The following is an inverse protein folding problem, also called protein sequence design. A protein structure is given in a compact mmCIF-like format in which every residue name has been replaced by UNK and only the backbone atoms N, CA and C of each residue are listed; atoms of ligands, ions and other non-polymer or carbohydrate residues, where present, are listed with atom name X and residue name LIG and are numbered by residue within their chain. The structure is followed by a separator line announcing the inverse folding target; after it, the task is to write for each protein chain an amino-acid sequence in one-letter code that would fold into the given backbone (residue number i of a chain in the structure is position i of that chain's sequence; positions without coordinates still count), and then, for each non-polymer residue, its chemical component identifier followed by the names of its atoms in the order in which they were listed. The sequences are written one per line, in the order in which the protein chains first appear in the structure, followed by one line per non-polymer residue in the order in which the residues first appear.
data_IF_886190356382
#
_entry.id   IF_886190356382
#
_cell.length_a   1.000
_cell.length_b   1.000
_cell.length_c   1.000
_cell.angle_alpha   90.00
_cell.angle_beta   90.00
_cell.angle_gamma   90.00
#
_symmetry.space_group_name_H-M   'P 1'
#
loop_
_entity.id
_entity.type
_entity.pdbx_description
1 polymer ?
#
# COMPACT_ATOMS: atom_id res chain seq x y z
N UNK A 1 -5.87 -12.29 8.32
CA UNK A 1 -5.48 -13.29 7.38
C UNK A 1 -6.12 -12.28 6.24
N UNK A 2 -4.81 -12.29 5.03
CA UNK A 2 -5.03 -11.45 4.07
C UNK A 2 -6.48 -12.01 2.95
N UNK A 3 -7.89 -11.31 2.67
CA UNK A 3 -8.76 -11.88 1.77
C UNK A 3 -8.33 -11.02 0.31
N UNK A 4 -8.86 -11.45 -0.79
CA UNK A 4 -9.01 -10.89 -2.21
C UNK A 4 -10.31 -10.82 -1.91
N UNK A 5 -10.11 -9.27 -3.07
CA UNK A 5 -10.75 -8.39 -3.52
C UNK A 5 -10.76 -8.10 -5.28
N UNK A 6 -12.31 -8.14 -5.52
CA UNK A 6 -12.00 -7.72 -6.92
C UNK A 6 -12.91 -6.46 -7.22
N UNK A 7 -12.27 -5.42 -7.83
CA UNK A 7 -12.75 -4.46 -8.07
C UNK A 7 -13.48 -4.48 -9.78
N UNK A 8 -14.71 -3.85 -9.54
CA UNK A 8 -15.73 -4.60 -10.89
C UNK A 8 -15.65 -2.97 -11.58
N UNK A 9 -15.31 -2.99 -12.96
CA UNK A 9 -15.34 -1.55 -14.01
C UNK A 9 -16.62 -0.85 -13.40
N UNK A 10 -16.63 0.20 -13.39
CA UNK A 10 -17.49 1.38 -13.50
C UNK A 10 -18.48 1.16 -14.43
N UNK A 11 -19.90 1.13 -14.01
CA UNK A 11 -21.35 1.40 -14.77
C UNK A 11 -21.82 2.88 -14.61
N UNK A 12 -21.72 4.14 -15.68
CA UNK A 12 -22.62 4.93 -15.97
C UNK A 12 -21.85 6.18 -16.38
N UNK A 13 -22.10 7.10 -16.52
CA UNK A 13 -21.37 8.21 -17.02
C UNK A 13 -19.36 8.83 -16.55
N UNK A 14 -19.00 9.49 -17.70
CA UNK A 14 -17.63 9.94 -17.56
C UNK A 14 -17.87 10.95 -16.43
N UNK A 15 -18.40 12.05 -16.01
CA UNK A 15 -18.85 12.84 -15.53
C UNK A 15 -18.40 12.95 -13.84
N UNK A 16 -18.44 13.99 -13.62
CA UNK A 16 -18.11 14.08 -11.70
C UNK A 16 -16.31 13.68 -11.24
N UNK A 17 -16.22 14.01 -10.20
CA UNK A 17 -14.90 13.44 -9.68
C UNK A 17 -15.01 12.20 -8.99
N UNK A 18 -13.71 11.55 -9.68
CA UNK A 18 -13.51 9.99 -9.04
C UNK A 18 -13.52 9.71 -7.44
N UNK A 19 -14.36 8.71 -7.06
CA UNK A 19 -14.01 8.43 -5.43
C UNK A 19 -14.03 7.03 -5.74
N UNK A 20 -13.30 6.48 -4.69
CA UNK A 20 -12.71 5.07 -3.97
C UNK A 20 -12.80 5.03 -2.61
N UNK A 21 -13.79 4.04 -2.05
CA UNK A 21 -14.18 4.10 -0.41
C UNK A 21 -13.44 2.97 -0.11
N UNK A 22 -12.83 2.00 -0.85
CA UNK A 22 -11.98 0.65 -0.61
C UNK A 22 -12.87 -0.44 -0.11
N UNK A 23 -12.43 -1.18 0.50
CA UNK A 23 -12.87 -2.12 0.87
C UNK A 23 -13.10 -2.42 2.25
N UNK A 24 -14.11 -2.91 3.10
CA UNK A 24 -14.74 -2.96 4.05
C UNK A 24 -14.83 -4.52 4.49
N UNK A 25 -14.98 -4.71 6.14
CA UNK A 25 -15.50 -5.86 6.88
C UNK A 25 -17.18 -6.10 6.21
N UNK A 26 -18.11 -5.28 6.10
CA UNK A 26 -19.48 -5.60 4.82
C UNK A 26 -19.87 -4.23 5.49
N UNK A 27 -21.21 -4.21 4.33
CA UNK A 27 -22.21 -3.02 4.24
C UNK A 27 -23.32 -2.85 5.09
N UNK A 28 -23.74 -1.79 6.14
CA UNK A 28 -24.73 -2.16 7.12
C UNK A 28 -26.07 -1.63 6.28
N UNK A 29 -25.44 -0.78 5.64
CA UNK A 29 -27.23 0.50 5.33
C UNK A 29 -26.41 1.41 3.98
N UNK A 30 -27.28 1.60 2.82
CA UNK A 30 -27.13 2.24 2.09
C UNK A 30 -28.07 3.33 2.26
N UNK A 31 -27.87 4.40 1.43
CA UNK A 31 -28.99 5.63 1.40
C UNK A 31 -28.71 6.03 0.17
N UNK A 32 -29.96 6.17 -0.32
CA UNK A 32 -30.07 7.37 -2.13
C UNK A 32 -31.05 7.78 -2.02
N UNK A 33 -30.16 9.32 -2.34
CA UNK A 33 -31.32 10.58 -2.65
C UNK A 33 -31.07 10.35 -3.88
N UNK A 34 -32.44 11.06 -4.43
CA UNK A 34 -33.08 11.24 -5.71
C UNK A 34 -33.81 12.45 -6.36
N UNK A 35 -33.65 12.92 -7.90
CA UNK A 35 -34.80 14.17 -8.03
C UNK A 35 -35.50 13.07 -9.07
N UNK A 36 -36.71 14.21 -9.61
CA UNK A 36 -37.30 13.65 -10.61
C UNK A 36 -36.88 12.94 -12.03
N UNK A 37 -35.35 12.85 -11.87
CA UNK A 37 -35.15 12.59 -13.84
C UNK A 37 -33.81 11.60 -13.18
N UNK A 38 -32.71 11.24 -12.14
CA UNK A 38 -31.87 10.96 -11.63
C UNK A 38 -31.84 10.75 -9.89
N UNK A 39 -30.16 9.56 -10.26
CA UNK A 39 -29.78 9.49 -8.33
C UNK A 39 -28.99 10.78 -8.50
N UNK A 40 -29.01 11.54 -7.30
CA UNK A 40 -28.72 12.33 -7.16
C UNK A 40 -27.37 12.64 -5.39
N UNK A 41 -27.71 11.60 -4.89
CA UNK A 41 -26.93 11.02 -4.07
C UNK A 41 -26.77 9.84 -3.59
N UNK A 42 -26.15 9.73 -2.73
CA UNK A 42 -25.34 7.80 -2.43
C UNK A 42 -25.06 8.30 -0.68
N UNK A 43 -24.97 7.07 0.06
CA UNK A 43 -24.30 7.39 0.87
C UNK A 43 -24.18 5.69 1.72
N UNK A 44 -22.86 4.89 2.18
CA UNK A 44 -22.95 3.70 2.82
C UNK A 44 -22.11 4.24 3.69
N UNK A 45 -22.82 3.37 5.19
CA UNK A 45 -22.54 2.77 6.41
C UNK A 45 -21.35 1.24 6.12
N UNK A 46 -20.20 1.40 6.06
CA UNK A 46 -19.21 0.61 6.32
C UNK A 46 -18.89 -0.05 8.00
N UNK A 47 -18.88 -1.35 7.88
CA UNK A 47 -18.26 -2.20 8.89
C UNK A 47 -16.96 -2.22 8.91
N UNK A 48 -15.78 -1.59 9.81
CA UNK A 48 -14.56 -2.04 9.80
C UNK A 48 -14.03 -3.28 10.49
N UNK A 49 -12.73 -3.85 10.41
CA UNK A 49 -12.37 -5.14 10.87
C UNK A 49 -12.81 -4.82 12.59
N UNK A 50 -12.36 -3.99 13.19
CA UNK A 50 -12.60 -3.49 14.67
C UNK A 50 -13.88 -3.94 15.06
N UNK A 51 -14.90 -3.17 13.90
CA UNK A 51 -16.50 -3.58 14.02
C UNK A 51 -17.36 -2.04 14.33
N UNK A 52 -16.30 -1.18 14.15
CA UNK A 52 -16.93 0.28 14.13
C UNK A 52 -17.14 0.61 12.79
N UNK A 53 -18.23 1.31 12.20
CA UNK A 53 -19.02 2.06 11.56
C UNK A 53 -18.41 3.37 10.87
N UNK A 54 -18.16 3.31 9.52
CA UNK A 54 -17.91 4.11 8.71
C UNK A 54 -18.66 5.07 8.01
N UNK A 55 -19.03 6.00 7.57
CA UNK A 55 -19.69 6.41 6.59
C UNK A 55 -19.42 7.40 5.95
N UNK A 56 -19.38 7.34 4.15
CA UNK A 56 -18.71 7.76 3.09
C UNK A 56 -20.09 7.99 1.97
N UNK A 57 -20.29 8.92 1.45
CA UNK A 57 -21.13 9.79 0.77
C UNK A 57 -20.74 10.64 -0.22
N UNK A 58 -21.92 10.61 -1.19
CA UNK A 58 -21.18 11.32 -2.64
C UNK A 58 -22.74 12.04 -3.38
N UNK A 59 -22.65 12.89 -3.93
CA UNK A 59 -23.32 13.94 -4.55
C UNK A 59 -23.89 14.96 -3.99
N UNK A 60 -25.37 15.23 -4.09
CA UNK A 60 -26.13 16.41 -3.61
C UNK A 60 -27.16 15.98 -3.23
N UNK A 61 -27.46 16.38 -1.10
CA UNK A 61 -28.94 15.73 -1.40
C UNK A 61 -30.39 16.75 -1.79
N UNK A 62 -30.94 16.28 -2.71
CA UNK A 62 -32.02 17.17 -2.98
C UNK A 62 -33.19 17.06 -2.37
N UNK A 63 -33.42 15.64 -2.43
CA UNK A 63 -34.65 15.52 -1.12
C UNK A 63 -33.96 14.28 -0.11
N UNK A 64 -34.96 13.95 1.11
CA UNK A 64 -34.48 13.27 2.09
C UNK A 64 -34.01 11.82 1.38
N UNK A 65 -33.02 11.13 1.61
CA UNK A 65 -32.10 9.85 1.08
C UNK A 65 -33.57 9.12 1.51
N UNK A 66 -33.59 7.80 0.85
CA UNK A 66 -34.02 6.79 1.22
C UNK A 66 -33.02 5.63 1.86
N UNK A 67 -33.22 5.28 2.83
CA UNK A 67 -32.43 4.24 3.53
C UNK A 67 -33.02 2.38 3.08
N UNK A 68 -32.03 1.60 2.80
CA UNK A 68 -32.29 0.05 2.78
C UNK A 68 -30.72 -0.12 3.69
N UNK A 69 -31.98 -1.28 4.57
CA UNK A 69 -30.65 -1.64 6.19
C UNK A 69 -31.00 -2.89 5.20
N UNK A 70 -29.61 -3.05 5.90
CA UNK A 70 -28.66 -4.98 5.72
C UNK A 70 -28.72 -5.48 7.23
N UNK A 71 -29.48 -6.43 7.19
CA UNK A 71 -29.30 -7.48 8.66
C UNK A 71 -27.88 -7.76 9.04
N UNK A 72 -26.72 -7.10 8.83
CA UNK A 72 -25.03 -7.49 9.45
C UNK A 72 -25.32 -8.13 10.77
N UNK A 73 -24.67 -9.27 11.08
CA UNK A 73 -23.57 -10.00 10.18
C UNK A 73 -24.37 -11.12 8.80
N UNK A 74 -26.08 -11.54 9.50
CA UNK A 74 -25.97 -12.56 8.95
C UNK A 74 -26.63 -12.48 7.22
N UNK A 75 -26.60 -11.24 7.01
CA UNK A 75 -27.18 -10.06 5.42
C UNK A 75 -26.01 -9.53 4.75
N UNK A 76 -25.67 -9.78 3.54
CA UNK A 76 -24.87 -8.70 2.90
C UNK A 76 -25.58 -8.66 1.34
N UNK A 77 -25.01 -7.51 0.86
CA UNK A 77 -25.10 -7.21 -0.28
C UNK A 77 -24.80 -8.42 -1.42
N UNK A 78 -25.35 -8.68 -1.97
CA UNK A 78 -24.78 -9.82 -3.48
C UNK A 78 -24.75 -9.19 -4.88
N UNK A 79 -25.67 -8.13 -5.12
CA UNK A 79 -25.56 -7.21 -6.44
C UNK A 79 -26.25 -5.91 -6.72
N UNK A 80 -25.88 -5.51 -7.45
CA UNK A 80 -26.26 -3.84 -7.61
C UNK A 80 -27.01 -4.12 -8.99
N UNK A 81 -27.89 -3.90 -9.01
CA UNK A 81 -28.62 -3.45 -10.60
C UNK A 81 -29.35 -2.14 -10.49
N UNK A 82 -29.21 -1.71 -11.91
CA UNK A 82 -29.38 -0.48 -12.07
C UNK A 82 -29.62 -0.13 -13.23
N UNK A 83 -29.52 1.40 -13.92
CA UNK A 83 -29.68 2.30 -15.45
C UNK A 83 -28.95 3.44 -15.22
N UNK A 84 -28.37 3.97 -16.50
CA UNK A 84 -28.23 5.16 -16.43
C UNK A 84 -27.99 5.40 -17.93
N UNK A 85 -28.69 6.98 -17.87
CA UNK A 85 -28.62 7.81 -18.93
C UNK A 85 -28.70 8.93 -19.47
N UNK A 86 -28.28 9.65 -20.75
CA UNK A 86 -28.08 11.14 -20.83
C UNK A 86 -29.63 11.68 -20.16
N UNK A 87 -29.29 12.91 -19.07
CA UNK A 87 -30.24 13.56 -18.72
C UNK A 87 -30.51 14.63 -19.28
N UNK A 88 -31.24 14.92 -20.33
CA UNK A 88 -31.53 16.85 -21.25
C UNK A 88 -31.02 17.40 -20.86
N UNK A 89 -31.50 17.88 -19.46
CA UNK A 89 -31.04 19.36 -18.52
C UNK A 89 -29.71 19.57 -18.14
N UNK A 90 -28.89 18.59 -17.99
CA UNK A 90 -27.50 18.64 -17.91
C UNK A 90 -26.80 18.06 -19.14
N UNK A 91 -26.69 17.51 -20.04
CA UNK A 91 -26.70 16.75 -21.37
C UNK A 91 -25.42 15.80 -20.97
N UNK A 92 -25.32 15.28 -19.39
CA UNK A 92 -24.75 14.10 -19.35
C UNK A 92 -24.97 13.20 -18.32
N UNK A 93 -24.40 12.30 -18.70
CA UNK A 93 -24.79 10.40 -18.67
C UNK A 93 -24.73 10.52 -16.80
N UNK A 94 -25.99 10.09 -16.51
CA UNK A 94 -25.65 9.87 -14.85
C UNK A 94 -26.46 8.70 -14.44
N UNK A 95 -26.35 7.75 -13.29
CA UNK A 95 -27.04 6.91 -13.00
C UNK A 95 -28.55 7.49 -12.73
N UNK A 96 -29.33 6.79 -13.02
CA UNK A 96 -31.18 6.91 -13.08
C UNK A 96 -31.70 5.92 -12.06
N UNK A 97 -31.21 4.91 -11.81
CA UNK A 97 -31.89 4.06 -11.21
C UNK A 97 -30.80 3.16 -10.13
N UNK A 98 -31.21 2.57 -9.16
CA UNK A 98 -30.82 1.15 -8.38
C UNK A 98 -31.28 0.72 -7.69
N UNK A 99 -31.11 -0.93 -7.67
CA UNK A 99 -31.63 -1.53 -6.60
C UNK A 99 -30.80 -2.84 -6.43
N UNK A 100 -30.76 -2.76 -4.43
CA UNK A 100 -30.10 -3.51 -4.36
C UNK A 100 -30.56 -4.97 -3.69
N UNK A 101 -29.72 -6.42 -4.11
CA UNK A 101 -29.68 -7.34 -3.95
C UNK A 101 -28.68 -7.92 -2.54
N UNK A 102 -29.76 -8.89 -1.49
CA UNK A 102 -28.92 -9.04 -0.71
C UNK A 102 -28.80 -11.08 -0.85
N UNK A 103 -28.03 -11.47 0.28
CA UNK A 103 -27.77 -12.74 0.21
C UNK A 103 -28.58 -13.45 0.72
N UNK A 104 -30.10 -12.98 1.33
CA UNK A 104 -31.15 -13.74 1.88
C UNK A 104 -32.30 -13.74 0.51
N UNK A 105 -31.91 -13.20 -0.65
CA UNK A 105 -32.85 -12.78 -1.69
C UNK A 105 -33.80 -11.44 -1.76
N UNK A 106 -33.00 -11.19 -0.87
CA UNK A 106 -34.32 -9.40 -0.40
C UNK A 106 -33.57 -8.53 -1.41
N UNK A 107 -34.44 -7.75 -2.08
CA UNK A 107 -34.52 -6.82 -2.98
C UNK A 107 -34.91 -5.22 -2.33
N UNK A 108 -33.98 -3.98 -2.59
CA UNK A 108 -34.68 -2.57 -2.16
C UNK A 108 -35.39 -2.40 -2.97
N UNK A 109 -36.05 -1.52 -2.43
CA UNK A 109 -37.22 -0.89 -3.67
C UNK A 109 -35.99 -0.03 -4.84
N UNK A 110 -37.43 0.08 -5.74
CA UNK A 110 -36.66 0.47 -7.11
C UNK A 110 -36.09 2.46 -6.76
N UNK A 111 -34.70 2.78 -6.49
CA UNK A 111 -34.20 3.90 -6.46
C UNK A 111 -34.38 4.95 -7.95
N UNK A 112 -34.63 6.06 -7.79
CA UNK A 112 -34.70 6.94 -9.13
C UNK A 112 -36.02 6.98 -9.13
N UNK A 113 -36.44 8.26 -10.74
CA UNK A 113 -37.63 8.04 -11.09
C UNK A 113 -38.07 7.06 -12.06
N UNK A 114 -39.38 6.25 -11.79
CA UNK A 114 -39.59 5.14 -12.13
C UNK A 114 -41.22 5.48 -12.48
N UNK A 115 -41.31 5.48 -13.43
CA UNK A 115 -43.25 5.62 -13.56
C UNK A 115 -43.52 3.82 -13.73
N UNK A 116 -44.25 3.83 -13.11
CA UNK A 116 -45.05 2.40 -12.49
C UNK A 116 -43.63 1.18 -12.53
N UNK A 117 -42.40 1.42 -11.79
CA UNK A 117 -41.64 0.14 -12.03
C UNK A 117 -40.72 0.54 -13.80
N UNK A 118 -40.94 1.17 -14.77
CA UNK A 118 -40.65 1.33 -15.69
C UNK A 118 -39.27 2.25 -15.43
N UNK A 119 -38.17 1.67 -15.72
CA UNK A 119 -36.43 2.78 -15.67
C UNK A 119 -36.28 2.97 -17.13
N UNK A 120 -35.96 4.25 -17.46
CA UNK A 120 -35.15 4.76 -18.65
C UNK A 120 -33.98 4.39 -18.74
N UNK A 121 -33.05 4.22 -19.87
CA UNK A 121 -31.75 3.88 -20.31
C UNK A 121 -31.19 3.02 -20.40
N UNK A 122 -29.65 2.56 -20.05
CA UNK A 122 -28.90 1.49 -20.43
C UNK A 122 -28.71 0.42 -18.98
N UNK A 123 -29.49 -0.40 -19.23
CA UNK A 123 -29.29 -1.53 -17.58
C UNK A 123 -27.58 -1.89 -17.56
N UNK A 124 -27.43 -1.76 -16.15
CA UNK A 124 -26.09 -2.61 -15.75
C UNK A 124 -26.41 -3.44 -14.53
N UNK A 125 -25.07 -4.51 -14.30
CA UNK A 125 -25.60 -5.47 -12.86
C UNK A 125 -24.00 -5.89 -13.09
N UNK A 126 -23.85 -5.05 -11.39
CA UNK A 126 -22.64 -5.65 -10.95
C UNK A 126 -23.04 -6.57 -10.13
N UNK A 127 -22.54 -7.70 -9.94
CA UNK A 127 -22.79 -8.92 -9.46
C UNK A 127 -21.05 -10.22 -9.67
N UNK A 128 -21.11 -10.77 -9.32
CA UNK A 128 -20.30 -12.35 -9.75
C UNK A 128 -20.69 -13.28 -8.38
N UNK A 129 -21.71 -14.09 -9.22
CA UNK A 129 -21.68 -15.64 -8.45
C UNK A 129 -22.12 -15.05 -7.06
N UNK A 130 -22.90 -14.64 -6.84
CA UNK A 130 -23.40 -14.03 -5.48
C UNK A 130 -22.88 -13.66 -4.76
N UNK A 131 -21.56 -13.35 -4.97
CA UNK A 131 -20.12 -13.12 -4.03
C UNK A 131 -20.54 -11.65 -3.22
N UNK A 132 -19.97 -11.76 -1.91
CA UNK A 132 -20.49 -10.26 -1.22
C UNK A 132 -19.70 -8.91 -1.38
N UNK A 133 -20.50 -7.67 -1.58
CA UNK A 133 -19.94 -6.37 -1.80
C UNK A 133 -19.48 -6.14 -0.44
N UNK A 134 -18.25 -5.35 -0.88
CA UNK A 134 -17.81 -5.00 0.70
C UNK A 134 -16.94 -3.92 0.65
N UNK A 135 -17.80 -2.96 -0.41
CA UNK A 135 -16.85 -2.04 -1.16
C UNK A 135 -17.83 -0.99 -1.98
N UNK A 136 -17.59 0.54 -2.38
CA UNK A 136 -18.02 0.96 -3.69
C UNK A 136 -17.07 2.13 -3.98
N UNK A 137 -16.95 2.24 -4.96
CA UNK A 137 -16.20 3.07 -6.02
C UNK A 137 -16.81 3.51 -6.94
N UNK A 138 -16.53 4.88 -7.68
CA UNK A 138 -17.65 5.33 -8.37
C UNK A 138 -17.33 6.89 -8.99
N UNK A 139 -18.15 7.55 -9.01
CA UNK A 139 -17.63 9.05 -9.64
C UNK A 139 -19.15 10.35 -9.37
N UNK A 140 -19.01 10.94 -9.36
CA UNK A 140 -20.02 12.14 -8.70
C UNK A 140 -19.54 13.97 -8.47
N UNK A 141 -20.36 14.73 -9.06
CA UNK A 141 -20.34 16.02 -8.65
C UNK A 141 -21.71 16.47 -7.84
N UNK A 142 -22.97 17.00 -8.72
CA UNK A 142 -24.15 17.57 -8.27
C UNK A 142 -24.93 16.06 -8.26
N UNK A 143 -24.14 15.07 -8.66
CA UNK A 143 -25.11 13.65 -9.47
C UNK A 143 -24.67 12.23 -9.10
N UNK A 144 -24.93 11.24 -8.99
CA UNK A 144 -24.20 10.14 -9.33
C UNK A 144 -23.85 9.88 -10.67
N UNK A 145 -22.72 10.08 -10.91
CA UNK A 145 -22.21 9.95 -12.57
C UNK A 145 -22.08 8.34 -13.03
N UNK A 146 -21.34 7.92 -12.16
CA UNK A 146 -20.93 6.15 -12.14
C UNK A 146 -21.00 5.91 -10.92
N UNK A 147 -20.71 4.39 -11.23
CA UNK A 147 -20.88 3.20 -9.43
C UNK A 147 -20.07 1.81 -9.78
N UNK A 148 -19.23 1.84 -9.06
CA UNK A 148 -18.50 -0.06 -8.97
C UNK A 148 -18.65 -0.10 -8.13
N UNK A 149 -18.55 -1.75 -7.68
CA UNK A 149 -18.34 -2.43 -6.51
C UNK A 149 -16.64 -2.96 -6.11
N UNK A 150 -16.57 -3.33 -5.13
CA UNK A 150 -15.92 -4.52 -4.65
C UNK A 150 -16.45 -5.63 -4.18
N UNK A 151 -16.28 -6.71 -4.62
CA UNK A 151 -16.80 -7.87 -4.30
C UNK A 151 -15.14 -8.68 -3.20
N UNK A 152 -15.66 -9.65 -2.51
CA UNK A 152 -15.22 -10.66 -1.65
C UNK A 152 -14.64 -11.64 -2.75
N UNK A 153 -13.84 -12.46 -3.02
CA UNK A 153 -13.98 -13.64 -3.74
C UNK A 153 -13.06 -14.74 -2.98
N UNK A 154 -12.05 -14.79 -2.00
CA UNK A 154 -11.80 -15.98 -0.95
C UNK A 154 -11.35 -15.28 -0.02
N UNK A 155 -11.12 -16.53 0.89
CA UNK A 155 -9.75 -16.04 1.94
C UNK A 155 -8.63 -16.84 1.66
N UNK A 156 -7.41 -15.81 1.53
CA UNK A 156 -6.09 -16.16 0.98
C UNK A 156 -5.38 -16.42 2.63
N UNK A 157 -4.15 -16.80 2.42
CA UNK A 157 -3.22 -17.07 3.56
C UNK A 157 -2.02 -16.25 3.47
N UNK A 158 -2.97 -14.89 2.78
CA UNK A 158 -1.78 -13.42 2.56
C UNK A 158 -1.79 -12.77 3.98
N UNK A 159 -0.84 -11.88 4.40
CA UNK A 159 -0.62 -11.36 5.41
C UNK A 159 -1.73 -9.76 4.90
N UNK A 160 -1.54 -9.96 3.95
CA UNK A 160 -2.51 -8.32 3.01
C UNK A 160 -3.48 -8.32 2.30
N UNK A 161 -4.44 -7.62 2.09
CA UNK A 161 -5.23 -7.60 1.13
C UNK A 161 -4.34 -7.77 -0.30
N UNK A 162 -5.44 -8.51 -1.01
CA UNK A 162 -4.98 -8.82 -2.77
C UNK A 162 -5.89 -7.97 -3.35
N UNK A 163 -6.24 -7.76 -4.37
CA UNK A 163 -6.98 -6.41 -5.00
C UNK A 163 -6.79 -7.60 -6.95
N UNK A 164 -7.70 -7.61 -7.06
CA UNK A 164 -7.70 -8.42 -8.76
C UNK A 164 -8.59 -6.96 -9.37
N UNK A 165 -7.93 -6.26 -9.99
CA UNK A 165 -8.47 -5.30 -10.92
C UNK A 165 -9.13 -5.48 -12.49
N UNK A 166 -10.00 -5.80 -12.75
CA UNK A 166 -10.99 -6.43 -14.23
C UNK A 166 -9.85 -5.79 -15.20
N UNK A 167 -9.54 -6.70 -16.07
CA UNK A 167 -8.95 -6.42 -17.76
C UNK A 167 -9.90 -5.72 -18.36
N UNK A 168 -9.15 -4.53 -18.56
CA UNK A 168 -9.74 -3.37 -19.55
C UNK A 168 -9.30 -3.54 -20.74
N UNK A 169 -9.98 -3.07 -21.78
CA UNK A 169 -9.47 -2.80 -23.66
C UNK A 169 -10.42 -3.93 -24.39
N UNK A 170 -10.21 -4.67 -25.29
CA UNK A 170 -10.78 -5.38 -26.21
C UNK A 170 -11.66 -6.80 -25.28
N UNK A 171 -12.42 -7.06 -26.00
CA UNK A 171 -13.49 -8.02 -25.52
C UNK A 171 -12.91 -9.67 -26.20
N UNK A 172 -12.43 -9.43 -27.50
CA UNK A 172 -11.59 -10.37 -28.27
C UNK A 172 -10.70 -11.21 -27.35
N UNK A 173 -10.53 -12.11 -27.72
CA UNK A 173 -8.80 -12.74 -27.62
C UNK A 173 -9.04 -13.91 -26.93
N UNK A 174 -7.99 -14.79 -26.41
CA UNK A 174 -7.58 -15.91 -25.55
C UNK A 174 -8.00 -15.48 -24.22
N UNK A 175 -8.19 -15.85 -23.07
CA UNK A 175 -7.98 -15.66 -21.55
C UNK A 175 -6.70 -16.30 -21.06
N UNK A 176 -5.94 -14.93 -20.31
CA UNK A 176 -4.99 -15.74 -19.40
C UNK A 176 -4.75 -15.00 -18.14
N UNK A 177 -3.96 -15.45 -17.40
CA UNK A 177 -4.17 -15.31 -15.93
C UNK A 177 -2.79 -15.63 -15.54
N UNK A 178 -1.91 -14.85 -15.06
CA UNK A 178 -0.58 -15.62 -14.45
C UNK A 178 -0.59 -15.22 -12.82
N UNK A 179 -1.88 -15.20 -12.18
CA UNK A 179 -1.93 -15.12 -10.70
C UNK A 179 -0.90 -13.94 -10.17
N UNK A 180 -0.57 -14.09 -8.73
CA UNK A 180 -0.35 -13.71 -7.55
C UNK A 180 1.20 -13.88 -7.59
N UNK A 181 2.29 -12.88 -7.43
CA UNK A 181 3.39 -12.93 -7.46
C UNK A 181 3.88 -12.49 -6.40
N UNK A 182 5.50 -12.71 -5.44
CA UNK A 182 5.48 -11.28 -4.37
C UNK A 182 5.82 -10.10 -5.30
N UNK A 183 6.37 -9.83 -6.26
CA UNK A 183 6.11 -8.73 -7.27
C UNK A 183 6.46 -8.89 -8.94
N UNK A 184 6.41 -7.46 -9.34
CA UNK A 184 7.03 -7.56 -10.91
C UNK A 184 8.89 -6.61 -10.84
N UNK A 185 9.37 -7.85 -11.70
CA UNK A 185 11.15 -7.18 -11.80
C UNK A 185 11.16 -6.63 -12.67
N UNK A 186 10.68 -7.51 -14.19
CA UNK A 186 11.47 -6.82 -15.40
C UNK A 186 9.82 -7.14 -16.38
N UNK A 187 9.81 -6.12 -16.97
CA UNK A 187 8.73 -6.10 -17.96
C UNK A 187 9.40 -5.88 -19.24
N UNK A 188 8.87 -6.64 -20.71
CA UNK A 188 9.75 -6.15 -21.48
C UNK A 188 8.16 -5.79 -22.48
N UNK A 189 8.70 -5.38 -23.55
CA UNK A 189 7.37 -4.70 -24.22
C UNK A 189 7.49 -4.90 -25.38
N UNK A 190 6.95 -5.95 -26.42
CA UNK A 190 6.80 -5.71 -28.00
C UNK A 190 5.57 -4.93 -28.47
N UNK A 191 6.08 -4.23 -29.53
CA UNK A 191 4.51 -3.16 -30.06
C UNK A 191 5.34 -3.10 -31.59
N UNK A 192 4.68 -2.94 -32.73
CA UNK A 192 4.05 -2.04 -33.62
C UNK A 192 4.12 -1.07 -33.76
N UNK A 193 3.93 -0.04 -34.99
CA UNK A 193 3.36 1.30 -35.42
C UNK A 193 1.81 1.14 -34.58
N UNK A 194 1.26 1.04 -34.17
CA UNK A 194 0.20 1.20 -33.24
C UNK A 194 -0.28 0.52 -32.07
N UNK A 195 0.42 -0.66 -32.06
CA UNK A 195 -0.32 -2.19 -31.11
C UNK A 195 0.57 -2.32 -30.23
N UNK A 196 0.64 -2.73 -28.76
CA UNK A 196 1.45 -3.66 -27.88
C UNK A 196 1.00 -4.94 -28.41
N UNK A 197 2.04 -5.82 -29.08
CA UNK A 197 1.72 -6.85 -29.51
C UNK A 197 2.29 -7.92 -28.72
N UNK A 198 3.16 -7.70 -27.76
CA UNK A 198 3.63 -8.67 -26.75
C UNK A 198 4.13 -7.96 -24.96
N UNK A 199 4.04 -8.66 -24.13
CA UNK A 199 4.40 -8.52 -22.98
C UNK A 199 5.15 -9.94 -22.32
N UNK A 200 6.06 -9.57 -22.01
CA UNK A 200 6.92 -10.62 -20.73
C UNK A 200 7.21 -10.06 -19.78
N UNK A 201 6.69 -10.97 -18.68
CA UNK A 201 6.96 -10.66 -17.41
C UNK A 201 7.75 -11.48 -16.41
N UNK A 202 8.48 -10.83 -15.81
CA UNK A 202 9.46 -11.30 -14.98
C UNK A 202 9.17 -11.67 -13.43
N UNK A 203 8.58 -12.22 -12.75
CA UNK A 203 8.13 -11.99 -11.46
C UNK A 203 9.05 -13.07 -10.45
N UNK A 204 8.95 -12.58 -9.36
CA UNK A 204 9.28 -12.73 -8.16
C UNK A 204 8.80 -13.54 -7.25
N UNK A 205 9.07 -14.82 -7.07
CA UNK A 205 8.73 -15.49 -6.28
C UNK A 205 9.35 -16.76 -5.17
N UNK A 206 9.25 -16.30 -3.99
CA UNK A 206 10.32 -16.88 -2.65
C UNK A 206 11.89 -16.25 -3.54
N UNK A 207 12.33 -17.13 -3.40
CA UNK A 207 14.33 -17.08 -4.10
C UNK A 207 14.41 -17.22 -5.24
N UNK A 208 13.43 -17.17 -5.55
CA UNK A 208 13.35 -17.51 -7.29
C UNK A 208 12.25 -16.77 -8.01
N UNK A 209 12.84 -16.92 -9.48
CA UNK A 209 12.38 -15.87 -10.26
C UNK A 209 11.28 -16.57 -12.36
N UNK A 210 10.02 -16.22 -11.84
CA UNK A 210 9.12 -17.36 -13.43
C UNK A 210 8.65 -15.85 -14.32
N UNK A 211 9.21 -16.59 -15.65
CA UNK A 211 8.75 -15.64 -16.63
C UNK A 211 7.95 -16.30 -17.26
N UNK A 212 7.02 -15.29 -17.51
CA UNK A 212 5.30 -15.51 -18.15
C UNK A 212 5.35 -14.34 -19.19
N UNK A 213 4.64 -15.05 -20.49
CA UNK A 213 4.58 -14.22 -22.21
C UNK A 213 3.48 -14.27 -22.46
N UNK A 214 2.97 -13.62 -23.15
CA UNK A 214 1.73 -12.91 -23.77
C UNK A 214 1.61 -12.21 -25.13
N UNK A 215 0.70 -12.48 -26.06
CA UNK A 215 1.41 -11.93 -27.32
C UNK A 215 1.67 -12.62 -28.12
N UNK A 216 2.10 -11.89 -29.15
CA UNK A 216 2.88 -12.39 -30.57
C UNK A 216 3.93 -11.52 -30.57
N UNK A 217 5.48 -12.05 -30.23
CA UNK A 217 7.15 -11.79 -29.82
C UNK A 217 7.00 -10.98 -31.28
N UNK A 218 7.79 -10.24 -31.56
CA UNK A 218 8.32 -9.36 -32.63
C UNK A 218 9.70 -9.50 -32.32
N UNK A 219 10.49 -8.71 -33.61
CA UNK A 219 11.98 -9.01 -33.25
C UNK A 219 12.88 -7.88 -32.13
N UNK A 220 12.06 -6.95 -32.03
CA UNK A 220 12.45 -6.08 -31.15
C UNK A 220 11.62 -5.76 -29.62
N UNK A 221 12.37 -6.09 -28.58
CA UNK A 221 11.62 -5.46 -27.35
C UNK A 221 11.99 -4.47 -26.65
N UNK A 222 11.23 -3.32 -25.78
CA UNK A 222 12.20 -2.68 -24.99
C UNK A 222 11.56 -3.39 -23.59
N UNK A 223 12.48 -3.10 -22.98
CA UNK A 223 13.07 -3.28 -21.00
C UNK A 223 13.08 -2.52 -20.62
N UNK A 224 11.96 -2.60 -19.42
CA UNK A 224 12.08 -2.04 -17.91
C UNK A 224 12.16 -2.99 -16.73
N UNK A 225 12.92 -2.45 -16.51
CA UNK A 225 14.01 -3.42 -14.95
C UNK A 225 13.33 -2.33 -13.62
N UNK A 226 12.59 -3.04 -12.89
CA UNK A 226 12.27 -2.56 -11.42
C UNK A 226 12.96 -3.41 -10.50
N UNK A 227 14.06 -2.56 -9.81
CA UNK A 227 14.76 -3.15 -8.55
C UNK A 227 13.59 -3.98 -7.69
N UNK A 228 13.36 -4.38 -7.75
CA UNK A 228 12.28 -5.25 -7.07
C UNK A 228 12.04 -5.44 -5.11
N UNK A 229 14.01 -5.60 -4.78
CA UNK A 229 14.13 -5.11 -3.50
C UNK A 229 13.74 -3.88 -3.37
N UNK A 230 14.05 -2.96 -3.61
CA UNK A 230 13.98 -1.75 -2.82
C UNK A 230 12.82 -0.63 -3.71
N UNK A 231 12.14 -0.88 -5.42
CA UNK A 231 11.19 -0.39 -5.77
C UNK A 231 10.18 -1.51 -6.73
N UNK A 232 8.89 -0.67 -6.25
CA UNK A 232 7.59 -1.48 -6.91
C UNK A 232 6.82 -0.61 -7.85
N UNK A 233 6.05 -1.87 -8.72
CA UNK A 233 5.16 -1.00 -9.66
C UNK A 233 3.84 -0.52 -8.81
N UNK A 234 3.35 0.42 -8.79
CA UNK A 234 2.37 0.95 -7.90
C UNK A 234 1.44 1.33 -9.09
N UNK A 235 1.71 1.63 -10.31
CA UNK A 235 0.05 1.66 -11.37
C UNK A 235 0.54 1.49 -12.60
N UNK A 236 -0.05 1.12 -13.51
CA UNK A 236 0.04 0.79 -14.80
C UNK A 236 -1.14 1.78 -15.84
N UNK A 237 -1.05 2.95 -16.31
CA UNK A 237 -1.98 3.45 -16.79
C UNK A 237 -1.56 2.86 -18.70
N UNK A 238 -2.78 2.59 -19.19
CA UNK A 238 -2.88 2.21 -20.48
C UNK A 238 -4.07 2.37 -21.26
N UNK A 239 -3.77 3.16 -22.79
CA UNK A 239 -4.85 3.00 -23.40
C UNK A 239 -4.88 1.67 -24.74
N UNK A 240 -6.17 2.10 -24.82
CA UNK A 240 -6.57 1.13 -25.85
C UNK A 240 -7.84 1.74 -27.13
N UNK A 241 -7.81 1.12 -28.48
CA UNK A 241 -8.54 1.60 -29.64
C UNK A 241 -8.55 0.37 -30.56
N UNK A 242 -9.28 0.57 -31.45
CA UNK A 242 -9.69 -0.54 -32.58
C UNK A 242 -9.12 0.61 -34.16
N UNK A 243 -7.86 0.20 -34.43
CA UNK A 243 -7.10 0.40 -35.35
C UNK A 243 -7.23 0.28 -36.80
N UNK A 244 -7.62 0.97 -37.46
CA UNK A 244 -8.46 1.08 -38.94
C UNK A 244 -8.09 -0.26 -39.66
N UNK A 245 -6.57 -0.56 -39.49
CA UNK A 245 -6.10 -1.51 -40.21
C UNK A 245 -6.30 -3.20 -39.64
N UNK A 246 -7.00 -3.29 -37.96
CA UNK A 246 -7.17 -4.31 -37.55
C UNK A 246 -8.78 -4.81 -37.17
N UNK A 247 -9.45 -5.59 -37.07
CA UNK A 247 -10.19 -5.83 -36.21
C UNK A 247 -11.17 -5.62 -35.11
N UNK A 248 -9.85 -5.85 -34.43
CA UNK A 248 -9.93 -5.74 -32.90
C UNK A 248 -9.43 -4.99 -32.01
N UNK A 249 -10.20 -4.43 -30.78
CA UNK A 249 -9.77 -3.68 -30.02
C UNK A 249 -8.59 -3.97 -28.98
N UNK A 250 -7.44 -3.30 -29.21
CA UNK A 250 -6.46 -3.45 -28.97
C UNK A 250 -5.34 -2.61 -27.69
N UNK A 251 -4.71 -2.96 -26.56
CA UNK A 251 -3.88 -1.92 -26.14
C UNK A 251 -2.63 -1.06 -26.91
N UNK A 252 -2.91 0.00 -26.83
CA UNK A 252 -2.30 0.39 -27.53
C UNK A 252 -1.01 1.87 -27.36
N UNK A 253 -0.77 1.80 -25.70
CA UNK A 253 0.09 1.91 -24.83
C UNK A 253 0.09 1.55 -23.26
N UNK A 254 0.96 1.88 -22.93
CA UNK A 254 1.76 1.14 -21.68
C UNK A 254 2.43 1.98 -20.91
N UNK A 255 2.02 2.99 -19.69
CA UNK A 255 3.05 3.88 -19.05
C UNK A 255 2.82 2.93 -17.38
N UNK A 256 3.88 2.79 -16.64
CA UNK A 256 4.47 2.46 -15.81
C UNK A 256 4.41 3.29 -14.85
N UNK A 257 4.30 3.38 -13.74
CA UNK A 257 4.74 4.34 -12.28
C UNK A 257 5.29 3.15 -10.98
N UNK A 258 6.36 4.07 -10.64
CA UNK A 258 6.97 2.98 -9.70
C UNK A 258 6.94 3.81 -7.82
N UNK A 259 6.98 2.82 -7.27
CA UNK A 259 7.21 3.44 -6.05
C UNK A 259 7.95 4.82 -5.61
N UNK A 260 9.13 4.98 -6.29
CA UNK A 260 10.64 5.38 -6.15
C UNK A 260 9.90 7.22 -7.43
N UNK A 261 8.67 7.19 -8.26
CA UNK A 261 8.09 8.10 -9.34
C UNK A 261 8.96 7.96 -10.45
N UNK A 262 10.04 6.57 -10.64
CA UNK A 262 9.96 6.31 -12.43
C UNK A 262 8.97 6.17 -12.78
N UNK A 263 8.93 6.93 -14.12
CA UNK A 263 8.03 6.19 -15.51
C UNK A 263 8.37 5.56 -16.46
N UNK A 264 7.69 4.71 -17.10
CA UNK A 264 8.35 3.87 -18.51
C UNK A 264 7.18 3.77 -19.14
N UNK A 265 7.36 4.34 -20.51
CA UNK A 265 6.26 4.30 -21.58
C UNK A 265 6.83 3.80 -22.23
N UNK A 266 4.99 2.83 -22.75
CA UNK A 266 5.39 2.22 -24.56
C UNK A 266 4.62 2.52 -25.01
N UNK A 267 4.40 2.20 -26.60
CA UNK A 267 3.56 2.22 -27.51
C UNK A 267 2.97 3.63 -27.77
N UNK A 268 1.73 3.93 -28.01
CA UNK A 268 1.10 5.00 -28.50
C UNK A 268 -0.03 5.48 -28.02
N UNK A 269 -0.29 6.53 -27.56
CA UNK A 269 -1.15 7.28 -26.38
C UNK A 269 -2.66 7.51 -27.22
N UNK A 270 -2.96 6.53 -27.55
CA UNK A 270 -4.41 6.95 -28.96
C UNK A 270 -5.84 5.76 -28.06
N UNK A 271 -6.67 6.83 -28.44
CA UNK A 271 -7.71 6.14 -28.43
C UNK A 271 -8.27 6.03 -26.64
N UNK A 272 -9.22 5.15 -26.03
CA UNK A 272 -9.59 5.35 -24.41
C UNK A 272 -8.30 5.02 -23.46
N UNK A 273 -8.55 5.62 -22.59
CA UNK A 273 -7.57 5.46 -20.99
C UNK A 273 -8.12 3.96 -20.01
N UNK A 274 -7.73 3.75 -19.71
CA UNK A 274 -7.56 3.34 -18.44
C UNK A 274 -6.32 2.89 -16.81
N UNK A 275 -6.70 2.80 -16.20
CA UNK A 275 -5.47 3.00 -14.90
C UNK A 275 -5.73 2.14 -13.98
N UNK A 276 -4.83 0.94 -14.07
CA UNK A 276 -4.71 0.21 -13.05
C UNK A 276 -3.72 -0.12 -11.70
N UNK A 277 -4.24 0.49 -10.36
CA UNK A 277 -4.30 0.76 -9.37
C UNK A 277 -4.42 0.71 -8.21
N UNK A 278 -4.52 0.69 -7.18
CA UNK A 278 -4.48 0.50 -5.72
C UNK A 278 -4.09 1.75 -4.86
N UNK A 279 -4.74 2.08 -4.23
CA UNK A 279 -3.84 3.25 -3.23
C UNK A 279 -2.99 2.75 -2.54
N UNK A 280 -1.48 3.30 -2.31
CA UNK A 280 -0.50 2.32 -1.57
C UNK A 280 -0.18 0.76 -2.22
N UNK A 281 -0.61 0.81 -3.42
CA UNK A 281 -0.58 -0.91 -3.45
C UNK A 281 0.48 -0.82 -4.43
N UNK A 282 0.99 -2.34 -4.19
CA UNK A 282 1.91 -2.86 -5.02
C UNK A 282 1.74 -3.79 -5.90
N UNK A 283 2.19 -4.00 -7.12
CA UNK A 283 1.63 -4.91 -8.27
C UNK A 283 2.19 -6.16 -7.99
N UNK A 284 1.58 -7.42 -8.25
CA UNK A 284 2.17 -8.36 -7.88
C UNK A 284 2.00 -9.41 -9.28
N UNK A 285 1.36 -9.00 -9.87
CA UNK A 285 0.57 -10.12 -11.28
C UNK A 285 0.11 -9.34 -12.25
N UNK A 286 -0.67 -9.87 -13.19
CA UNK A 286 -0.67 -9.16 -14.29
C UNK A 286 -2.07 -10.46 -14.88
N UNK A 287 -3.36 -10.39 -15.38
CA UNK A 287 -4.44 -10.97 -16.60
C UNK A 287 -4.81 -10.01 -17.44
N UNK A 288 -5.36 -10.76 -18.12
CA UNK A 288 -6.22 -10.55 -19.76
C UNK A 288 -6.18 -11.08 -20.70
N UNK A 289 -6.53 -10.64 -21.93
CA UNK A 289 -6.80 -11.01 -22.86
C UNK A 289 -5.85 -11.13 -24.58
N UNK A 290 -5.52 -11.63 -24.78
CA UNK A 290 -4.45 -12.05 -26.24
C UNK A 290 -5.01 -12.76 -27.63
N UNK A 291 -4.40 -12.46 -28.66
CA UNK A 291 -4.44 -12.40 -29.53
C UNK A 291 -3.23 -12.28 -30.50
N UNK A 292 -3.39 -11.53 -31.62
CA UNK A 292 -2.28 -10.94 -32.41
C UNK A 292 -2.04 -9.79 -31.79
N UNK A 293 -2.19 -9.28 -31.15
CA UNK A 293 -1.56 -8.17 -29.91
C UNK A 293 -2.06 -8.66 -28.59
N UNK A 294 -2.33 -7.68 -27.84
CA UNK A 294 -2.77 -7.72 -26.01
C UNK A 294 -4.07 -6.84 -26.53
N UNK A 295 -5.28 -8.00 -26.34
CA UNK A 295 -6.51 -6.97 -26.36
C UNK A 295 -6.88 -6.50 -25.00
N UNK A 296 -6.69 -7.25 -23.66
CA UNK A 296 -7.14 -6.25 -22.30
C UNK A 296 -6.14 -6.67 -21.61
N UNK A 297 -6.29 -5.60 -20.75
CA UNK A 297 -4.79 -5.86 -19.65
C UNK A 297 -5.61 -5.48 -18.00
N UNK A 298 -5.25 -6.73 -17.26
CA UNK A 298 -5.46 -6.43 -15.84
C UNK A 298 -4.91 -6.92 -14.86
N UNK A 299 -5.20 -6.51 -13.38
CA UNK A 299 -3.64 -6.57 -12.60
C UNK A 299 -4.19 -7.24 -11.36
N UNK A 300 -3.00 -7.57 -10.63
CA UNK A 300 -3.50 -8.20 -9.05
C UNK A 300 -2.65 -6.99 -8.21
N UNK A 301 -2.99 -6.45 -6.98
CA UNK A 301 -2.02 -5.13 -6.53
C UNK A 301 -2.33 -5.63 -4.84
N UNK A 302 -1.32 -5.38 -4.32
CA UNK A 302 -1.51 -5.90 -2.72
C UNK A 302 -2.03 -4.39 -2.36
N UNK A 303 -2.34 -4.22 -1.45
CA UNK A 303 -2.30 -2.59 -0.35
C UNK A 303 -1.44 -3.22 0.70
N UNK A 304 -0.14 -2.53 0.41
CA UNK A 304 0.81 -2.25 1.63
C UNK A 304 -0.12 -1.25 2.23
N UNK A 305 -0.57 -1.40 3.67
CA UNK A 305 -0.98 0.08 4.82
C UNK A 305 0.57 0.87 4.30
N UNK A 306 0.05 2.04 3.98
CA UNK A 306 1.12 3.47 4.21
C UNK A 306 1.75 3.11 5.89
N UNK A 307 3.02 2.88 5.72
CA UNK A 307 3.42 3.11 7.18
C UNK A 307 2.95 4.15 8.17
N UNK A 308 2.13 4.07 8.56
CA UNK A 308 1.74 5.68 9.61
C UNK A 308 3.20 6.23 9.77
N UNK A 309 2.83 7.39 9.22
CA UNK A 309 4.43 8.19 9.58
C UNK A 309 4.64 8.09 11.16
N UNK A 310 5.61 7.18 11.35
CA UNK A 310 5.97 7.14 13.14
C UNK A 310 6.80 8.03 13.38
N UNK A 311 6.50 8.79 14.43
CA UNK A 311 6.73 9.90 15.36
C UNK A 311 8.01 9.39 15.28
N UNK A 312 8.90 10.02 14.57
CA UNK A 312 10.60 10.09 14.55
C UNK A 312 11.16 10.68 15.65
N UNK A 313 10.82 10.19 17.19
CA UNK A 313 11.43 10.75 18.38
C UNK A 313 12.67 10.80 18.56
N UNK A 314 13.64 11.88 18.56
CA UNK A 314 15.68 12.01 18.62
C UNK A 314 15.65 12.41 17.19
N UNK A 315 16.97 12.82 17.58
CA UNK A 315 17.85 13.53 16.53
C UNK A 315 19.04 12.27 16.37
N UNK A 316 19.36 12.03 14.98
CA UNK A 316 19.93 10.42 14.58
C UNK A 316 21.52 11.22 14.80
N UNK A 317 21.98 10.50 15.47
CA UNK A 317 23.40 10.54 15.65
C UNK A 317 24.39 9.44 15.18
N UNK A 318 25.70 9.91 15.23
CA UNK A 318 26.79 8.61 15.03
C UNK A 318 28.21 9.30 14.45
N UNK A 319 29.05 8.39 15.45
CA UNK A 319 30.27 8.39 15.40
C UNK A 319 30.94 8.07 14.02
N UNK A 320 30.84 8.05 12.87
CA UNK A 320 30.72 7.02 11.79
C UNK A 320 33.01 7.11 11.39
N UNK A 321 33.49 7.73 11.95
CA UNK A 321 34.73 7.50 12.00
C UNK A 321 35.05 5.79 11.89
N UNK A 322 36.55 5.92 11.27
CA UNK A 322 36.92 4.64 10.75
C UNK A 322 37.98 4.33 12.53
N UNK A 323 37.58 3.83 13.47
CA UNK A 323 38.43 3.95 14.40
C UNK A 323 38.71 2.39 14.85
N UNK A 324 39.79 2.24 15.97
CA UNK A 324 40.29 1.01 16.36
C UNK A 324 39.87 0.27 17.57
N UNK A 325 39.02 1.18 18.24
CA UNK A 325 38.25 0.91 19.38
C UNK A 325 37.97 2.03 20.37
N UNK A 326 37.26 1.64 21.80
CA UNK A 326 36.66 3.11 22.27
C UNK A 326 38.01 2.76 23.77
N UNK A 327 38.66 4.11 23.97
CA UNK A 327 39.23 3.85 25.50
C UNK A 327 38.59 4.54 26.40
N UNK A 328 37.43 5.46 26.28
CA UNK A 328 37.06 6.09 27.64
C UNK A 328 35.33 6.58 27.05
N UNK A 329 34.40 6.12 27.70
CA UNK A 329 32.83 6.10 28.05
C UNK A 329 32.00 6.82 29.19
N UNK A 330 31.75 8.44 28.41
CA UNK A 330 31.18 9.37 29.95
C UNK A 330 29.58 8.99 29.75
N UNK A 331 28.84 8.62 30.81
CA UNK A 331 27.76 8.16 30.74
C UNK A 331 26.99 9.49 32.14
N UNK A 332 26.00 10.28 31.14
CA UNK A 332 25.41 11.10 31.98
C UNK A 332 24.07 10.33 32.62
N UNK A 333 23.54 10.46 33.53
CA UNK A 333 22.06 9.88 33.92
C UNK A 333 21.28 11.00 33.91
N UNK A 334 19.93 10.68 34.67
CA UNK A 334 18.60 11.46 34.70
C UNK A 334 17.66 10.89 35.62
N UNK A 335 16.39 11.21 35.97
CA UNK A 335 15.50 10.79 37.14
C UNK A 335 14.83 9.28 36.04
N UNK A 336 15.19 9.26 34.85
CA UNK A 336 14.25 8.52 34.54
C UNK A 336 15.30 7.03 33.76
N UNK A 337 16.48 7.66 33.18
CA UNK A 337 17.58 6.93 32.80
C UNK A 337 18.95 7.65 32.18
N UNK A 338 19.24 7.07 31.41
CA UNK A 338 20.41 7.67 30.22
C UNK A 338 19.93 8.92 29.61
N UNK A 339 21.07 10.15 29.61
CA UNK A 339 20.68 11.20 29.47
C UNK A 339 21.30 11.41 28.48
N UNK A 340 22.37 11.23 28.57
CA UNK A 340 24.26 11.42 27.87
C UNK A 340 25.26 10.71 27.18
N UNK A 341 25.77 10.21 26.47
CA UNK A 341 26.76 9.71 26.20
C UNK A 341 27.64 10.74 25.18
N UNK A 342 28.89 10.07 25.72
CA UNK A 342 30.19 10.39 25.01
C UNK A 342 31.49 9.17 25.00
N UNK A 343 31.94 9.09 23.96
CA UNK A 343 32.88 8.33 23.65
C UNK A 343 34.07 8.95 23.27
N UNK A 344 35.46 8.13 23.63
CA UNK A 344 36.78 8.66 22.77
C UNK A 344 37.26 7.27 22.63
N UNK A 345 37.99 7.33 21.88
CA UNK A 345 38.31 6.50 20.15
C UNK A 345 39.63 6.46 20.23
N UNK A 346 39.86 5.11 19.77
CA UNK A 346 41.57 5.02 19.66
C UNK A 346 41.76 4.85 18.35
N UNK A 347 42.24 5.98 17.37
CA UNK A 347 42.68 5.64 16.30
C UNK A 347 44.17 5.98 15.63
N UNK A 348 44.70 4.77 15.31
CA UNK A 348 46.08 4.61 14.94
C UNK A 348 46.85 4.99 16.68
N UNK A 349 48.16 5.45 16.94
CA UNK A 349 48.66 5.93 17.88
C UNK A 349 48.04 7.46 19.07
N UNK A 350 46.78 7.67 18.18
CA UNK A 350 45.88 8.87 18.61
C UNK A 350 44.50 8.47 19.17
N UNK A 351 44.05 9.70 19.94
CA UNK A 351 42.67 9.75 20.54
C UNK A 351 42.06 10.57 20.00
N UNK A 352 40.45 10.30 19.20
CA UNK A 352 39.66 10.79 18.49
C UNK A 352 38.68 11.25 19.55
N UNK A 353 38.25 12.02 19.98
CA UNK A 353 36.63 12.31 20.93
C UNK A 353 35.78 12.70 20.14
N UNK A 354 34.48 12.21 20.31
CA UNK A 354 33.36 11.85 19.92
C UNK A 354 32.56 13.22 19.77
N UNK A 355 31.59 13.45 19.17
CA UNK A 355 30.37 14.46 19.60
C UNK A 355 29.87 13.89 21.06
N UNK A 356 28.94 15.25 21.43
CA UNK A 356 28.34 14.78 22.96
C UNK A 356 26.89 14.36 22.74
N UNK A 357 26.11 13.51 22.97
CA UNK A 357 25.10 12.74 22.76
C UNK A 357 23.78 12.88 23.87
N UNK A 358 23.04 13.88 23.52
CA UNK A 358 21.89 13.92 24.55
C UNK A 358 22.70 15.24 25.51
N UNK A 359 22.17 15.33 26.95
CA UNK A 359 22.74 16.69 27.90
C UNK A 359 22.86 15.85 28.65
N UNK A 360 24.01 16.28 29.42
CA UNK A 360 24.26 16.53 30.82
C UNK A 360 23.33 16.88 31.92
N UNK A 361 23.01 16.41 32.84
CA UNK A 361 22.16 16.63 33.96
C UNK A 361 22.51 17.13 34.98
N UNK A 362 22.19 17.84 35.99
CA UNK A 362 22.73 18.13 37.03
C UNK A 362 23.39 16.92 38.33
N UNK A 363 22.64 15.36 37.92
CA UNK A 363 23.64 14.32 38.56
C UNK A 363 24.62 14.37 37.87
N UNK A 364 25.05 15.17 37.07
CA UNK A 364 26.84 14.58 36.22
C UNK A 364 27.22 13.63 35.39
N UNK A 365 28.12 13.08 35.48
CA UNK A 365 28.69 11.95 34.66
C UNK A 365 29.23 11.16 35.41
N UNK A 366 29.84 9.30 34.63
CA UNK A 366 30.24 8.87 35.02
C UNK A 366 31.46 8.26 33.96
N UNK A 367 32.55 8.04 34.25
CA UNK A 367 33.36 7.89 33.34
C UNK A 367 34.19 6.37 33.47
N UNK A 368 33.90 5.47 32.29
CA UNK A 368 34.40 4.53 32.41
C UNK A 368 36.05 4.84 31.19
N UNK A 369 37.65 4.43 31.80
CA UNK A 369 38.43 3.87 30.52
C UNK A 369 38.66 2.87 31.22
N UNK A 370 38.56 1.96 29.54
CA UNK A 370 39.60 1.42 29.03
C UNK A 370 40.88 0.59 29.30
N UNK A 371 41.32 0.23 29.62
CA UNK A 371 43.00 -0.34 30.08
C UNK A 371 43.71 -0.81 28.84
N UNK A 372 44.89 -0.54 28.75
CA UNK A 372 46.00 -0.94 27.59
C UNK A 372 45.17 -2.35 27.27
N UNK A 373 44.71 -3.48 26.09
CA UNK A 373 44.59 -4.76 25.53
C UNK A 373 42.81 -4.46 25.91
N UNK A 374 42.48 -3.68 26.66
CA UNK A 374 40.91 -3.72 27.23
C UNK A 374 40.32 -3.25 25.81
N UNK A 375 38.74 -4.10 24.88
CA UNK A 375 38.36 -3.68 24.01
C UNK A 375 36.66 -3.99 24.57
N UNK A 376 35.89 -3.32 23.89
CA UNK A 376 34.30 -3.62 24.18
C UNK A 376 33.72 -4.74 23.51
N UNK A 377 32.93 -5.36 23.62
CA UNK A 377 32.61 -6.61 23.06
C UNK A 377 30.82 -6.91 23.04
N UNK A 378 29.98 -6.50 23.95
CA UNK A 378 29.09 -5.80 24.02
C UNK A 378 28.27 -4.80 24.76
N UNK A 379 27.47 -4.64 24.69
CA UNK A 379 26.90 -4.01 25.83
C UNK A 379 25.39 -4.38 25.80
N UNK A 380 24.86 -4.25 27.11
CA UNK A 380 23.32 -4.61 27.41
C UNK A 380 22.72 -3.44 28.43
N UNK A 381 21.40 -3.88 28.32
CA UNK A 381 20.77 -2.53 29.40
C UNK A 381 18.71 -2.81 29.37
N UNK A 382 18.91 -1.87 29.61
CA UNK A 382 16.58 -1.99 29.64
C UNK A 382 16.66 -0.39 28.93
N UNK A 383 15.18 -0.18 28.32
CA UNK A 383 14.52 0.35 27.58
C UNK A 383 13.53 0.53 27.92
N UNK A 384 12.61 1.97 27.58
CA UNK A 384 11.04 1.36 27.80
C UNK A 384 10.78 2.14 26.62
N UNK A 385 9.55 1.55 26.04
CA UNK A 385 9.11 1.44 24.45
C UNK A 385 7.87 2.56 24.61
N UNK A 386 8.34 3.39 23.53
CA UNK A 386 7.06 4.51 23.09
C UNK A 386 6.38 3.71 22.29
N UNK A 387 5.31 3.69 22.31
CA UNK A 387 4.10 4.00 21.55
C UNK A 387 3.84 4.45 20.09
N UNK A 388 4.23 3.48 19.19
CA UNK A 388 4.20 3.75 17.83
C UNK A 388 5.74 4.06 17.22
N UNK A 389 6.84 3.66 18.26
CA UNK A 389 8.04 4.13 17.69
C UNK A 389 8.88 2.80 17.52
N UNK A 390 10.08 2.37 17.03
CA UNK A 390 10.56 1.40 16.53
C UNK A 390 11.40 1.09 17.62
N UNK A 391 12.17 2.02 18.35
CA UNK A 391 13.05 2.17 19.74
C UNK A 391 12.61 3.13 20.40
N UNK A 392 12.80 2.80 22.01
CA UNK A 392 12.57 3.16 23.34
C UNK A 392 13.32 3.83 24.16
N UNK A 393 13.49 5.05 25.03
CA UNK A 393 13.83 5.67 26.28
C UNK A 393 14.53 4.77 26.72
N UNK A 394 16.32 5.05 26.49
CA UNK A 394 17.23 3.88 27.12
C UNK A 394 17.03 4.66 28.73
N UNK A 395 16.89 3.56 29.27
CA UNK A 395 16.88 3.23 30.89
C UNK A 395 17.68 3.06 31.52
N UNK A 396 18.80 2.24 30.98
CA UNK A 396 19.91 1.77 31.94
C UNK A 396 21.09 0.96 30.48
N UNK A 397 22.32 1.25 30.66
CA UNK A 397 23.53 0.40 29.89
C UNK A 397 24.55 0.22 31.00
N UNK A 398 24.95 -0.48 30.07
CA UNK A 398 26.39 -1.56 30.65
C UNK A 398 26.79 -2.23 29.82
N UNK A 399 28.26 -1.96 30.07
CA UNK A 399 29.43 -2.81 28.68
C UNK A 399 30.23 -3.77 29.35
N UNK A 400 30.28 -4.46 28.17
CA UNK A 400 31.18 -6.09 28.41
C UNK A 400 31.96 -5.71 27.70
N UNK A 401 33.32 -6.04 28.03
CA UNK A 401 34.97 -6.09 27.63
C UNK A 401 35.91 -7.30 27.67
N UNK A 402 36.31 -7.56 26.76
CA UNK A 402 37.39 -8.87 26.83
C UNK A 402 37.96 -8.84 28.35
N UNK A 403 37.88 -7.99 29.07
CA UNK A 403 38.48 -8.10 30.35
C UNK A 403 37.61 -8.19 31.51
N UNK A 404 36.30 -7.67 31.68
CA UNK A 404 35.32 -7.20 32.51
C UNK A 404 33.82 -7.10 32.32
N UNK A 405 33.08 -6.47 33.26
CA UNK A 405 31.62 -6.22 33.04
C UNK A 405 31.81 -4.94 33.70
N UNK A 406 31.12 -3.94 33.20
CA UNK A 406 30.89 -2.20 33.85
C UNK A 406 29.54 -3.00 35.02
N UNK A 407 29.19 -2.16 36.21
CA UNK A 407 27.83 -2.27 36.66
C UNK A 407 27.32 -1.58 35.65
N UNK A 408 26.00 -1.65 35.92
CA UNK A 408 24.49 -1.21 35.13
C UNK A 408 24.62 0.25 35.96
N UNK A 409 24.82 0.99 34.34
CA UNK A 409 24.47 2.58 34.92
C UNK A 409 22.80 2.63 34.72
N UNK A 410 22.47 3.27 35.43
CA UNK A 410 20.30 3.45 35.06
C UNK A 410 19.79 2.57 36.05
N UNK A 411 18.53 2.52 35.68
CA UNK A 411 17.46 1.50 36.39
C UNK A 411 17.39 0.00 35.85
N UNK A 412 17.13 -0.58 36.47
CA UNK A 412 16.72 -2.23 36.10
C UNK A 412 15.22 -1.80 36.04
N UNK A 413 14.70 -1.65 34.79
CA UNK A 413 13.33 -1.59 34.55
C UNK A 413 13.02 -1.53 33.06
N UNK A 414 12.30 -1.88 32.63
CA UNK A 414 11.78 -1.63 31.18
C UNK A 414 11.97 -2.80 30.64
N UNK A 415 12.17 -3.13 29.19
CA UNK A 415 12.34 -4.25 27.97
C UNK A 415 14.29 -4.11 27.94
N UNK A 416 14.43 -5.20 27.95
CA UNK A 416 16.02 -5.74 27.73
C UNK A 416 16.51 -5.66 26.36
N UNK A 417 17.42 -5.24 26.68
CA UNK A 417 18.67 -5.10 24.94
C UNK A 417 19.81 -5.99 25.23
N UNK A 418 20.30 -6.44 24.13
CA UNK A 418 21.75 -6.65 24.10
C UNK A 418 22.67 -7.08 22.77
N UNK A 419 23.24 -6.32 22.60
CA UNK A 419 24.45 -6.94 20.95
C UNK A 419 25.74 -7.22 21.89
N UNK A 420 25.99 -8.25 21.35
CA UNK A 420 27.31 -9.02 21.53
C UNK A 420 27.57 -9.86 20.68
N UNK A 421 28.72 -10.10 19.56
CA UNK A 421 29.12 -10.54 17.82
C UNK A 421 30.56 -10.85 18.96
N UNK A 422 30.48 -12.35 18.59
CA UNK A 422 31.52 -13.12 18.29
C UNK A 422 32.64 -12.95 17.88
N UNK A 423 34.25 -12.88 18.14
CA UNK A 423 35.25 -12.61 17.17
C UNK A 423 35.36 -10.86 16.75
N UNK A 424 34.39 -10.29 17.53
CA UNK A 424 34.24 -8.78 17.29
C UNK A 424 34.84 -8.08 18.44
N UNK A 425 35.26 -6.69 18.17
CA UNK A 425 35.14 -5.82 19.42
C UNK A 425 34.46 -4.44 18.42
N UNK A 426 33.84 -4.01 19.07
CA UNK A 426 33.39 -2.76 19.40
C UNK A 426 33.68 -1.27 19.06
N UNK A 427 33.67 -0.81 17.81
CA UNK A 427 35.05 0.40 17.61
C UNK A 427 34.10 1.78 17.51
N UNK A 428 32.56 1.95 16.73
CA UNK A 428 32.06 3.20 17.26
C UNK A 428 30.67 2.72 17.60
N UNK A 429 29.45 4.11 17.67
CA UNK A 429 28.21 3.94 18.01
C UNK A 429 27.38 4.81 17.20
N UNK A 430 26.19 4.19 16.95
CA UNK A 430 25.30 5.63 16.34
C UNK A 430 23.97 4.73 17.25
N UNK A 431 22.78 6.14 17.04
CA UNK A 431 21.34 5.87 17.82
C UNK A 431 20.91 7.10 17.55
N UNK A 432 19.88 7.40 18.49
CA UNK A 432 18.65 8.53 18.45
C UNK A 432 19.20 9.41 19.74
N UNK A 433 19.20 10.69 19.97
CA UNK A 433 18.94 11.50 21.03
C UNK A 433 18.32 12.72 20.92
N UNK A 434 17.65 13.09 21.94
CA UNK A 434 17.72 14.82 22.35
C UNK A 434 18.15 15.43 23.55
N UNK A 435 17.68 15.72 24.50
CA UNK A 435 18.26 15.68 25.83
C UNK A 435 18.75 14.63 26.62
N UNK A 436 17.89 13.67 26.06
CA UNK A 436 17.84 11.93 26.74
C UNK A 436 18.29 10.72 25.76
N UNK A 437 18.38 9.59 25.84
CA UNK A 437 19.14 8.82 25.06
C UNK A 437 17.64 7.75 24.52
N UNK A 438 17.34 8.02 23.46
CA UNK A 438 16.26 6.38 22.59
C UNK A 438 16.42 5.71 22.07
N UNK A 439 18.13 5.98 21.44
CA UNK A 439 18.38 4.47 20.71
C UNK A 439 19.95 4.23 21.23
N UNK A 440 20.73 3.26 20.52
CA UNK A 440 21.88 3.37 20.87
C UNK A 440 22.61 1.66 19.85
N UNK A 441 23.06 1.85 18.50
CA UNK A 441 23.14 0.87 18.12
C UNK A 441 24.88 0.81 17.97
N UNK A 442 25.70 -0.20 18.68
CA UNK A 442 26.97 -0.60 18.27
C UNK A 442 27.27 -1.04 16.93
N UNK A 443 28.78 -0.48 16.71
CA UNK A 443 29.11 -0.71 15.00
C UNK A 443 30.92 -1.50 15.51
N UNK A 444 30.47 -2.69 15.09
CA UNK A 444 31.72 -3.97 15.40
C UNK A 444 32.76 -3.86 14.10
N UNK A 445 33.80 -4.46 14.30
CA UNK A 445 34.45 -4.89 13.65
C UNK A 445 35.23 -5.93 14.00
N UNK A 446 35.59 -7.45 13.34
CA UNK A 446 35.91 -8.73 13.02
C UNK A 446 37.42 -8.49 13.98
N UNK A 447 38.24 -9.17 14.86
CA UNK A 447 39.25 -9.10 16.00
C UNK A 447 40.47 -9.90 14.98
#
# INVERSE_FOLDING_TARGET
MGRMYQKLSLCGGEGGSEWDDGVYEGVKKVYVGQDLSRITYIKFEYVKEDGDVVTREYGTITQDPREFVIEYPDEHITAVEGSYNKVALIAMEVITSLVFKTSEGRMSPTFGPNLFGVVNGTKFKLEDEGKKIVGFHGRSDKAVDALGVYLELDSLTTPFPIYKLEAQGGKEGSVWDDGCFDGVRTVRVGQDDCRITYLEFEYAKGARFETRHHGVKGETQSEFVVNFMNEHITSVEATYDNPKFFRNTVITSLKFETSKGRTSVFGYEVGKKFVLGQNGGRLLGFHGKEGEAIDALGGYFEHTPVPTPTPVIGDPWGDYGIYDGVKKITIGLYEEGVAFLKFVYIKGNGLVTGDDHGKITSLGAEEIVLEDGEYLKGIEGYYRPIPGAPFGKIVSIKFKTNKRETPLYGLDSGEKYSFEEKDHKITGFSGRATDVIYDISPMSRRI
#
